data_IF_242145583114
#
_entry.id   IF_242145583114
#
_cell.length_a   1.000
_cell.length_b   1.000
_cell.length_c   1.000
_cell.angle_alpha   90.00
_cell.angle_beta   90.00
_cell.angle_gamma   90.00
#
_symmetry.space_group_name_H-M   'P 1'
#
loop_
_entity.id
_entity.type
_entity.pdbx_description
1 polymer ?
#
# COMPACT_ATOMS: atom_id res chain seq x y z
N UNK A 1 2.01 -17.26 0.87
CA UNK A 1 1.38 -17.68 -0.53
C UNK A 1 1.90 -16.59 -1.40
N UNK A 2 2.04 -15.74 -1.35
CA UNK A 2 2.75 -14.26 -2.28
C UNK A 2 4.16 -14.48 -2.69
N UNK A 3 4.67 -14.75 -1.93
CA UNK A 3 6.38 -14.41 -1.94
C UNK A 3 6.98 -16.23 -2.80
N UNK A 4 6.25 -17.55 -2.29
CA UNK A 4 6.56 -18.71 -2.84
C UNK A 4 6.22 -18.56 -4.50
N UNK A 5 5.09 -17.81 -4.36
CA UNK A 5 4.62 -17.57 -6.21
C UNK A 5 5.33 -17.02 -7.19
N UNK A 6 6.32 -15.39 -6.40
CA UNK A 6 6.98 -15.20 -7.22
C UNK A 6 8.11 -15.86 -7.49
N UNK A 7 9.07 -16.29 -6.17
CA UNK A 7 10.03 -17.34 -6.36
C UNK A 7 9.72 -18.78 -7.34
N UNK A 8 8.71 -18.97 -7.82
CA UNK A 8 8.53 -20.09 -8.40
C UNK A 8 8.65 -19.39 -10.09
N UNK A 9 7.55 -18.35 -9.99
CA UNK A 9 7.18 -18.10 -11.47
C UNK A 9 8.56 -17.24 -12.17
N UNK A 10 9.50 -16.62 -11.19
CA UNK A 10 11.27 -16.05 -11.34
C UNK A 10 12.05 -16.53 -11.18
N UNK A 11 12.86 -16.92 -12.03
CA UNK A 11 13.90 -17.57 -11.39
C UNK A 11 14.85 -16.42 -11.17
N UNK A 12 14.88 -15.61 -12.27
CA UNK A 12 15.85 -14.21 -11.23
C UNK A 12 15.48 -13.79 -9.94
N UNK A 13 14.65 -14.35 -9.27
CA UNK A 13 14.69 -13.66 -7.57
C UNK A 13 15.00 -14.99 -7.10
N UNK A 14 16.14 -14.21 -6.20
CA UNK A 14 16.99 -15.64 -5.09
C UNK A 14 16.30 -15.34 -4.03
N UNK A 15 15.99 -14.33 -3.24
CA UNK A 15 14.76 -14.26 -1.69
C UNK A 15 13.69 -13.09 -2.02
N UNK A 16 13.09 -12.95 -1.13
CA UNK A 16 11.56 -12.33 -0.85
C UNK A 16 11.58 -11.88 0.47
N UNK A 17 12.04 -10.57 1.12
CA UNK A 17 11.26 -10.22 2.27
C UNK A 17 10.20 -9.35 2.71
N UNK A 18 9.45 -10.05 3.16
CA UNK A 18 8.47 -9.57 3.55
C UNK A 18 8.03 -8.47 4.78
N UNK A 19 7.84 -7.13 4.96
CA UNK A 19 7.61 -6.51 6.44
C UNK A 19 6.22 -5.93 6.46
N UNK A 20 5.71 -5.96 6.87
CA UNK A 20 4.39 -5.92 7.40
C UNK A 20 4.11 -5.41 8.77
N UNK A 21 3.64 -3.61 8.11
CA UNK A 21 3.50 -3.05 9.73
C UNK A 21 4.82 -2.24 10.27
N UNK A 22 4.71 -1.86 11.24
CA UNK A 22 5.19 -1.10 11.64
C UNK A 22 6.58 -1.85 12.52
N UNK A 23 8.03 -1.28 12.15
CA UNK A 23 8.87 -1.85 12.74
C UNK A 23 8.84 -1.48 14.70
N UNK A 24 9.96 -2.02 15.44
CA UNK A 24 9.61 -1.84 16.73
C UNK A 24 10.31 -0.54 17.52
N UNK A 25 11.23 -0.31 16.38
CA UNK A 25 11.76 1.22 16.35
C UNK A 25 10.60 1.79 15.33
N UNK A 26 9.60 2.74 16.13
CA UNK A 26 8.81 3.17 15.09
C UNK A 26 9.55 4.66 14.28
N UNK A 27 10.27 4.20 13.00
CA UNK A 27 11.09 5.32 11.91
C UNK A 27 10.19 5.53 11.04
N UNK A 28 8.80 4.79 10.93
CA UNK A 28 8.22 4.62 9.92
C UNK A 28 6.77 4.22 10.57
N UNK A 29 5.25 5.20 10.34
CA UNK A 29 4.23 4.55 10.89
C UNK A 29 3.27 4.32 9.56
N UNK A 30 3.77 2.81 9.91
CA UNK A 30 3.07 1.47 8.38
C UNK A 30 1.71 1.22 9.09
N UNK A 31 0.76 1.09 8.28
CA UNK A 31 -0.39 0.19 8.69
C UNK A 31 -0.18 -0.85 8.69
N UNK A 32 -1.23 -1.91 9.42
CA UNK A 32 -1.11 -3.12 9.10
C UNK A 32 -1.26 -3.48 7.97
N UNK A 33 -2.30 -2.87 7.61
CA UNK A 33 -2.88 -3.65 6.29
C UNK A 33 -1.80 -3.36 4.91
N UNK A 34 -0.87 -2.82 5.39
CA UNK A 34 0.18 -2.67 4.30
C UNK A 34 1.45 -3.46 4.18
N UNK A 35 1.98 -3.75 3.40
CA UNK A 35 3.51 -4.90 3.19
C UNK A 35 4.32 -4.44 2.47
N UNK A 36 5.67 -3.91 2.61
CA UNK A 36 6.61 -4.09 1.63
C UNK A 36 7.05 -5.14 1.05
N UNK A 37 7.02 -5.30 0.17
CA UNK A 37 8.64 -6.76 -0.36
C UNK A 37 9.61 -6.32 -1.03
N UNK A 38 10.53 -6.73 -0.15
CA UNK A 38 12.35 -6.67 -0.61
C UNK A 38 12.40 -8.04 -1.81
N UNK A 39 12.85 -7.70 -3.16
CA UNK A 39 12.91 -8.87 -3.92
C UNK A 39 14.61 -8.44 -4.19
N UNK A 40 15.13 -9.19 -3.77
CA UNK A 40 16.68 -9.50 -3.90
C UNK A 40 16.73 -10.53 -5.16
N UNK A 41 17.45 -9.86 -6.38
CA UNK A 41 17.27 -10.35 -7.38
C UNK A 41 19.15 -11.21 -7.46
N UNK A 42 18.74 -11.92 -8.70
CA UNK A 42 20.26 -11.81 -9.19
C UNK A 42 20.83 -10.57 -10.41
N UNK A 43 22.11 -10.81 -10.49
CA UNK A 43 22.61 -10.02 -11.34
C UNK A 43 22.10 -9.74 -12.74
N UNK A 44 21.87 -8.84 -13.33
CA UNK A 44 21.14 -8.64 -14.85
C UNK A 44 21.52 -9.47 -15.67
N UNK A 45 22.87 -9.75 -15.94
CA UNK A 45 23.19 -10.37 -16.85
C UNK A 45 22.34 -12.36 -17.23
N UNK A 46 22.57 -12.89 -15.79
CA UNK A 46 21.82 -13.60 -15.33
C UNK A 46 20.39 -14.09 -16.12
N UNK A 47 19.61 -12.75 -15.93
CA UNK A 47 18.03 -12.42 -16.33
C UNK A 47 17.85 -13.40 -17.80
N UNK A 48 16.41 -14.13 -17.48
CA UNK A 48 16.17 -14.88 -18.39
C UNK A 48 14.77 -14.53 -19.09
N UNK A 49 14.26 -14.38 -17.89
CA UNK A 49 12.08 -13.98 -17.93
C UNK A 49 12.61 -12.34 -18.29
N UNK A 50 13.32 -12.04 -17.72
CA UNK A 50 12.91 -10.37 -18.98
C UNK A 50 14.47 -9.47 -18.87
N UNK A 51 14.17 -8.55 -20.41
CA UNK A 51 16.08 -8.43 -21.16
C UNK A 51 15.35 -6.84 -20.63
N UNK A 52 14.74 -6.31 -19.74
CA UNK A 52 15.36 -4.82 -18.99
C UNK A 52 14.47 -4.87 -17.98
N UNK A 53 14.55 -3.85 -16.81
CA UNK A 53 14.62 -3.67 -15.72
C UNK A 53 12.82 -3.49 -15.90
N UNK A 54 12.20 -2.71 -16.38
CA UNK A 54 10.92 -2.38 -16.87
C UNK A 54 9.78 -3.53 -17.40
N UNK A 55 10.80 -4.22 -18.33
CA UNK A 55 9.67 -5.61 -18.66
C UNK A 55 9.52 -6.34 -17.59
N UNK A 56 10.84 -6.53 -16.35
CA UNK A 56 10.66 -7.30 -15.70
C UNK A 56 9.45 -6.55 -14.63
N UNK A 57 9.12 -5.76 -14.19
CA UNK A 57 8.35 -4.88 -13.61
C UNK A 57 6.76 -5.23 -14.40
N UNK A 58 6.88 -5.10 -15.76
CA UNK A 58 5.38 -5.38 -16.55
C UNK A 58 5.16 -7.08 -16.16
N UNK A 59 5.87 -7.70 -15.98
CA UNK A 59 5.82 -9.35 -15.81
C UNK A 59 5.47 -10.10 -14.42
N UNK A 60 6.34 -8.33 -13.10
CA UNK A 60 5.64 -9.01 -12.33
C UNK A 60 4.23 -8.47 -11.87
N UNK A 61 3.80 -7.20 -12.38
CA UNK A 61 2.58 -7.09 -12.24
C UNK A 61 1.96 -7.59 -13.05
N UNK A 62 1.60 -8.23 -14.24
CA UNK A 62 1.42 -9.15 -14.73
C UNK A 62 0.97 -10.79 -13.71
N UNK A 63 1.76 -11.32 -13.44
CA UNK A 63 1.53 -12.44 -12.61
C UNK A 63 0.85 -12.16 -11.26
N UNK A 64 1.04 -10.71 -10.61
CA UNK A 64 0.09 -10.41 -9.28
C UNK A 64 -0.97 -9.98 -9.61
N UNK A 65 -1.52 -9.55 -10.69
CA UNK A 65 -3.02 -8.98 -11.18
C UNK A 65 -4.05 -9.91 -10.50
N UNK A 66 -3.56 -11.45 -10.60
CA UNK A 66 -4.73 -12.52 -10.30
C UNK A 66 -5.31 -12.51 -9.10
N UNK A 67 -4.10 -11.93 -8.05
CA UNK A 67 -4.88 -11.46 -6.93
C UNK A 67 -5.59 -10.07 -6.77
N UNK A 68 -6.79 -10.65 -6.31
CA UNK A 68 -8.31 -9.73 -5.47
C UNK A 68 -7.81 -9.08 -5.02
N UNK A 69 -8.10 -7.58 -4.43
CA UNK A 69 -8.46 -6.93 -3.25
C UNK A 69 -7.05 -5.90 -2.74
N UNK A 70 -6.17 -5.95 -3.74
CA UNK A 70 -4.21 -6.11 -3.37
C UNK A 70 -3.95 -4.87 -4.96
N UNK A 71 -3.23 -3.72 -4.38
CA UNK A 71 -2.18 -3.10 -5.13
C UNK A 71 -1.37 -3.19 -4.92
N UNK A 72 -0.58 -3.33 -6.11
CA UNK A 72 0.78 -3.71 -6.09
C UNK A 72 1.61 -1.91 -6.62
N UNK A 73 2.85 -1.66 -5.94
CA UNK A 73 3.27 -0.84 -6.19
C UNK A 73 4.48 -0.96 -6.62
N UNK A 74 5.65 -1.19 -7.51
CA UNK A 74 6.70 -1.61 -7.97
C UNK A 74 7.47 0.22 -7.94
N UNK A 75 8.67 -0.12 -7.06
CA UNK A 75 9.79 0.99 -6.94
C UNK A 75 11.21 -0.03 -6.47
N UNK A 76 12.32 0.93 -6.68
CA UNK A 76 13.64 1.19 -6.10
C UNK A 76 13.68 1.34 -4.86
N UNK A 77 14.12 0.48 -3.36
CA UNK A 77 14.43 0.84 -2.12
C UNK A 77 15.22 2.44 -2.26
N UNK A 78 15.69 2.94 -2.76
CA UNK A 78 16.64 4.41 -2.82
C UNK A 78 15.91 5.25 -3.18
N UNK A 79 15.30 4.71 -4.65
CA UNK A 79 13.83 6.46 -4.97
C UNK A 79 12.86 6.07 -3.81
N UNK A 80 12.10 4.93 -3.64
CA UNK A 80 11.29 5.33 -2.61
C UNK A 80 11.52 5.93 -0.78
N UNK A 81 12.67 5.88 -0.56
CA UNK A 81 12.93 6.59 0.31
C UNK A 81 13.54 7.79 0.03
N UNK A 82 13.83 8.25 -1.15
CA UNK A 82 13.78 9.41 -1.71
C UNK A 82 12.26 10.44 -1.89
N UNK A 83 11.54 9.65 -2.44
CA UNK A 83 10.14 10.10 -2.60
C UNK A 83 9.33 10.38 -1.03
N UNK A 84 9.20 9.12 -0.40
CA UNK A 84 8.56 9.55 0.47
C UNK A 84 9.08 10.74 1.16
N UNK A 85 10.93 11.06 1.56
CA UNK A 85 11.44 12.47 2.38
C UNK A 85 11.04 13.45 1.53
N UNK A 86 10.96 13.67 0.58
CA UNK A 86 10.34 14.70 -0.69
C UNK A 86 9.13 15.03 -0.26
N UNK A 87 8.32 14.32 -0.42
CA UNK A 87 7.14 14.68 -1.16
C UNK A 87 5.82 14.19 0.17
N UNK A 88 5.95 12.90 0.75
CA UNK A 88 5.49 12.52 2.11
C UNK A 88 4.36 11.63 1.06
N UNK A 89 5.14 10.77 -0.18
CA UNK A 89 4.45 9.70 -1.18
C UNK A 89 5.53 9.07 -1.58
N UNK A 90 4.94 7.89 -1.47
CA UNK A 90 5.94 6.70 -1.83
C UNK A 90 5.92 6.64 -3.35
N UNK A 91 4.86 6.69 -4.10
CA UNK A 91 4.80 7.16 -5.92
C UNK A 91 5.34 8.21 -6.00
N UNK A 92 5.57 7.80 -7.39
CA UNK A 92 6.60 8.64 -8.57
C UNK A 92 5.29 10.06 -8.88
N UNK A 93 4.22 10.16 -8.53
CA UNK A 93 3.26 10.96 -8.79
C UNK A 93 2.20 11.18 -7.95
N UNK A 94 2.33 12.32 -7.35
CA UNK A 94 1.44 12.07 -5.80
C UNK A 94 0.39 13.75 -6.34
N UNK A 95 -1.15 12.95 -7.02
CA UNK A 95 -2.04 13.82 -6.42
C UNK A 95 -3.04 13.99 -5.03
N UNK A 96 -2.49 15.22 -4.18
CA UNK A 96 -3.22 16.02 -3.18
C UNK A 96 -4.54 16.92 -3.16
N UNK A 97 -5.51 16.08 -2.65
CA UNK A 97 -6.97 16.45 -2.64
C UNK A 97 -6.99 17.40 -1.20
N UNK A 98 -6.95 18.80 -1.00
CA UNK A 98 -7.25 19.44 -0.05
C UNK A 98 -8.79 19.66 0.49
N UNK A 99 -9.69 20.06 1.35
CA UNK A 99 -10.60 20.04 1.71
C UNK A 99 -11.04 20.21 3.55
N UNK A 100 -12.08 20.00 3.86
CA UNK A 100 -12.58 19.83 5.35
C UNK A 100 -13.13 18.18 5.37
N UNK A 101 -14.25 18.06 4.03
CA UNK A 101 -15.05 16.39 4.03
C UNK A 101 -13.82 15.50 3.86
N UNK A 102 -13.78 14.38 4.30
CA UNK A 102 -13.22 13.25 4.01
C UNK A 102 -13.65 12.50 3.05
N UNK A 103 -15.38 12.51 3.17
CA UNK A 103 -16.24 11.83 2.45
C UNK A 103 -16.75 12.23 0.67
N UNK A 104 -16.26 13.68 0.95
CA UNK A 104 -16.27 14.47 -0.35
C UNK A 104 -14.87 14.20 -1.11
N UNK A 105 -13.63 14.38 -0.14
CA UNK A 105 -12.39 13.96 -1.00
C UNK A 105 -12.39 12.80 -1.52
N UNK A 106 -12.93 11.67 -0.64
CA UNK A 106 -12.77 10.02 -0.99
C UNK A 106 -13.63 9.62 -2.40
N UNK A 107 -14.35 10.79 -2.64
CA UNK A 107 -15.63 10.65 -3.88
C UNK A 107 -14.75 11.14 -4.80
N UNK A 108 -14.34 12.41 -4.99
CA UNK A 108 -13.64 12.82 -5.61
C UNK A 108 -12.27 12.44 -6.30
N UNK A 109 -11.49 12.05 -5.19
CA UNK A 109 -10.38 10.83 -5.51
C UNK A 109 -10.73 9.93 -6.69
N UNK A 110 -11.47 8.85 -6.22
CA UNK A 110 -12.39 7.60 -6.92
C UNK A 110 -12.48 8.19 -8.52
N UNK A 111 -13.56 9.57 -8.80
CA UNK A 111 -13.54 10.19 -9.48
C UNK A 111 -12.21 10.37 -10.66
N UNK A 112 -11.33 11.21 -9.90
CA UNK A 112 -10.24 11.36 -10.83
C UNK A 112 -9.60 10.15 -11.14
N UNK A 113 -9.23 9.12 -10.54
CA UNK A 113 -8.60 7.92 -10.48
C UNK A 113 -8.98 7.21 -11.78
N UNK A 114 -10.60 7.18 -12.51
CA UNK A 114 -11.52 7.01 -13.12
C UNK A 114 -10.80 7.48 -14.42
N UNK A 115 -10.35 9.11 -14.55
CA UNK A 115 -9.91 9.86 -15.38
C UNK A 115 -8.35 9.64 -15.90
N UNK A 116 -7.92 9.00 -14.75
CA UNK A 116 -6.41 9.28 -14.90
C UNK A 116 -5.79 8.15 -15.57
N UNK A 117 -6.65 6.75 -14.98
CA UNK A 117 -6.39 5.35 -15.74
C UNK A 117 -6.37 5.36 -17.47
N UNK A 118 -7.03 6.36 -17.63
CA UNK A 118 -7.47 6.20 -19.19
C UNK A 118 -6.40 7.33 -20.17
N UNK A 119 -5.30 7.25 -19.37
CA UNK A 119 -4.35 8.25 -19.64
C UNK A 119 -2.94 6.74 -20.59
N UNK A 120 -2.56 7.20 -21.41
CA UNK A 120 -1.89 6.25 -22.29
C UNK A 120 -0.67 6.38 -20.94
N UNK A 121 0.04 5.28 -20.58
CA UNK A 121 1.23 5.19 -19.86
C UNK A 121 1.24 5.27 -18.57
N UNK A 122 0.27 5.53 -17.72
CA UNK A 122 -0.18 5.86 -16.74
C UNK A 122 0.10 3.94 -16.29
N UNK A 123 0.54 3.62 -14.95
CA UNK A 123 0.60 2.43 -14.57
C UNK A 123 -0.13 2.26 -13.32
N UNK A 124 0.06 1.80 -12.08
CA UNK A 124 -0.91 1.58 -11.35
C UNK A 124 -1.44 2.80 -10.32
N UNK A 125 -2.92 3.07 -10.27
CA UNK A 125 -3.45 3.98 -9.58
C UNK A 125 -3.56 3.88 -8.36
N UNK A 126 -3.31 4.36 -7.02
CA UNK A 126 -3.97 3.89 -5.82
C UNK A 126 -4.68 5.10 -5.26
N UNK A 127 -5.79 4.98 -4.84
CA UNK A 127 -6.74 6.26 -4.01
C UNK A 127 -6.25 5.92 -2.48
N UNK A 128 -5.58 6.45 -1.44
CA UNK A 128 -5.41 5.98 -0.36
C UNK A 128 -6.88 6.61 0.17
N UNK A 129 -7.45 5.35 1.36
CA UNK A 129 -8.47 4.97 2.07
C UNK A 129 -8.51 5.77 3.14
N UNK A 130 -9.06 7.02 2.78
CA UNK A 130 -9.72 7.80 4.11
C UNK A 130 -10.46 7.30 5.34
N UNK A 131 -10.91 6.28 4.98
CA UNK A 131 -12.32 5.69 5.81
C UNK A 131 -12.16 3.87 5.47
N UNK A 132 -12.45 3.46 6.76
CA UNK A 132 -13.30 2.03 6.52
C UNK A 132 -12.44 1.09 7.52
N UNK A 133 -11.42 1.75 8.73
CA UNK A 133 -10.81 0.64 9.57
C UNK A 133 -12.10 0.36 11.00
N UNK A 134 -12.66 -0.63 10.51
CA UNK A 134 -13.99 -1.29 11.78
C UNK A 134 -13.50 -0.66 13.24
N UNK A 135 -14.53 0.20 13.95
CA UNK A 135 -14.19 0.40 15.46
C UNK A 135 -15.06 0.03 15.90
N UNK A 136 -14.58 -0.73 17.30
CA UNK A 136 -15.77 -1.38 18.33
C UNK A 136 -15.82 0.18 19.23
N UNK A 137 -17.14 1.03 19.04
CA UNK A 137 -16.91 2.46 19.86
C UNK A 137 -18.20 1.43 20.92
N UNK A 138 -17.98 1.72 22.40
CA UNK A 138 -18.52 1.29 23.47
C UNK A 138 -19.28 2.81 23.93
N UNK A 139 -20.28 2.75 23.22
CA UNK A 139 -21.15 4.41 23.90
C UNK A 139 -21.70 3.91 25.59
N UNK A 140 -21.10 4.33 26.47
CA UNK A 140 -21.74 4.71 27.77
C UNK A 140 -23.40 4.90 27.79
N UNK A 141 -24.17 4.23 28.31
CA UNK A 141 -25.53 4.68 28.98
C UNK A 141 -25.32 4.94 30.17
N UNK A 142 -25.76 6.53 30.52
CA UNK A 142 -24.93 6.84 31.41
C UNK A 142 -26.34 7.10 32.78
N UNK A 143 -27.28 6.72 32.05
CA UNK A 143 -28.65 6.84 32.76
C UNK A 143 -28.77 4.87 33.47
N UNK A 144 -28.46 3.75 32.83
CA UNK A 144 -28.62 2.52 33.66
C UNK A 144 -27.22 2.51 34.31
N UNK A 145 -25.79 3.06 34.08
CA UNK A 145 -24.77 3.56 35.17
C UNK A 145 -25.34 4.24 36.46
N UNK A 146 -25.63 4.79 36.28
CA UNK A 146 -26.27 5.71 37.67
C UNK A 146 -27.47 4.64 38.71
N UNK A 147 -27.76 3.40 37.61
CA UNK A 147 -28.93 3.10 38.64
C UNK A 147 -27.84 1.81 39.11
N UNK A 148 -27.23 1.23 39.15
CA UNK A 148 -26.18 0.52 39.29
C UNK A 148 -24.86 0.58 40.09
N UNK A 149 -24.97 2.19 40.04
CA UNK A 149 -23.67 3.00 40.97
C UNK A 149 -22.44 2.67 40.56
N UNK A 150 -22.25 2.55 38.94
CA UNK A 150 -21.38 2.51 38.52
C UNK A 150 -20.53 3.92 38.11
N UNK A 151 -18.98 4.23 37.74
CA UNK A 151 -18.49 5.85 37.39
C UNK A 151 -17.64 5.19 36.31
N UNK A 152 -17.84 6.45 35.09
CA UNK A 152 -16.40 6.15 34.78
C UNK A 152 -15.25 6.32 34.96
N UNK A 153 -14.21 5.76 34.99
CA UNK A 153 -13.11 6.11 35.46
C UNK A 153 -12.06 6.72 34.33
N UNK A 154 -11.47 7.80 34.42
CA UNK A 154 -10.56 8.27 33.41
C UNK A 154 -9.35 7.32 33.14
#
# INVERSE_FOLDING_TARGET
>A
MKSNKLLKDFPEIEDVVANIGSAEIPTDPMPVEIADYVLVMKPKSEWTSASSRQDMFEKLEESLHNIPGVGFEFSQPIQLRFNELMTGSKADIAIKLFGEDLDVLFQNATKAESVIKQIDGVGTVNVEQTIGMPQVMVKYDYQRMAQYGLHIQE
#
